data_IF_928779836409
#
_entry.id   IF_928779836409
#
_cell.length_a   1.000
_cell.length_b   1.000
_cell.length_c   1.000
_cell.angle_alpha   90.00
_cell.angle_beta   90.00
_cell.angle_gamma   90.00
#
_symmetry.space_group_name_H-M   'P 1'
#
loop_
_entity.id
_entity.type
_entity.pdbx_description
1 polymer ?
#
# COMPACT_ATOMS: atom_id res chain seq x y z
N UNK A 1 -10.62 -3.59 2.08
CA UNK A 1 -9.42 -3.08 1.61
C UNK A 1 -9.36 -1.76 2.44
N UNK A 2 -8.32 -1.37 2.84
CA UNK A 2 -7.90 0.03 3.33
C UNK A 2 -6.39 0.30 3.09
N UNK A 3 -6.07 1.79 2.81
CA UNK A 3 -4.73 2.37 2.67
C UNK A 3 -3.97 2.93 3.77
N UNK A 4 -2.99 2.68 4.42
CA UNK A 4 -1.96 3.75 5.35
C UNK A 4 -1.14 3.89 5.30
N UNK A 5 -0.66 5.73 5.34
CA UNK A 5 0.28 5.82 5.10
C UNK A 5 1.32 6.14 6.53
N UNK A 6 2.50 5.91 6.86
CA UNK A 6 3.20 5.75 8.23
C UNK A 6 4.16 6.84 7.27
N UNK A 7 4.06 8.35 7.58
CA UNK A 7 5.03 9.47 7.00
C UNK A 7 6.32 9.84 7.35
N UNK A 8 6.48 9.05 8.83
CA UNK A 8 7.82 8.97 9.36
C UNK A 8 8.48 8.02 9.23
N UNK A 9 7.93 6.69 8.66
CA UNK A 9 8.93 5.76 7.85
C UNK A 9 8.81 5.80 6.46
N UNK A 10 8.19 6.83 5.98
CA UNK A 10 7.52 6.66 4.48
C UNK A 10 7.59 5.35 4.01
N UNK A 11 6.62 4.31 4.42
CA UNK A 11 5.63 3.48 4.05
C UNK A 11 4.17 3.09 4.17
N UNK A 12 4.13 2.77 3.01
CA UNK A 12 2.52 2.61 2.65
C UNK A 12 2.40 1.19 2.41
N UNK A 13 0.93 1.12 3.70
CA UNK A 13 0.60 -0.70 3.43
C UNK A 13 -1.10 -0.44 3.03
N UNK A 14 -1.13 -1.57 1.73
CA UNK A 14 -2.03 -1.90 1.52
C UNK A 14 -2.53 -3.04 2.29
N UNK A 15 -3.75 -2.99 3.43
CA UNK A 15 -4.65 -4.05 3.53
C UNK A 15 -5.73 -4.64 2.46
N UNK A 16 -5.50 -5.74 2.23
CA UNK A 16 -6.44 -6.29 1.23
C UNK A 16 -7.49 -7.25 1.98
N UNK A 17 -6.81 -7.86 3.16
CA UNK A 17 -7.86 -8.61 3.72
C UNK A 17 -7.90 -8.08 5.37
N UNK A 18 -9.06 -7.96 6.50
CA UNK A 18 -8.56 -8.01 7.82
C UNK A 18 -7.97 -8.82 7.96
N UNK A 19 -7.10 -9.06 8.74
CA UNK A 19 -5.53 -9.92 9.54
C UNK A 19 -6.54 -11.12 10.64
N UNK A 20 -7.50 -10.72 11.37
CA UNK A 20 -8.37 -11.67 12.43
C UNK A 20 -7.26 -11.89 13.34
N UNK A 21 -7.61 -13.14 13.55
CA UNK A 21 -6.19 -14.57 14.52
C UNK A 21 -5.57 -15.25 12.95
N UNK A 22 -5.09 -14.90 12.19
CA UNK A 22 -4.36 -15.36 11.46
C UNK A 22 -3.12 -15.48 11.49
N UNK A 23 -2.14 -16.57 11.56
CA UNK A 23 -0.99 -16.42 11.62
C UNK A 23 -0.70 -15.82 9.98
N UNK A 24 -0.06 -14.56 10.14
CA UNK A 24 0.12 -13.94 8.73
C UNK A 24 2.16 -13.56 8.57
N UNK A 25 2.22 -13.76 8.11
CA UNK A 25 4.13 -13.65 8.24
C UNK A 25 4.14 -12.67 6.63
N UNK A 26 5.20 -11.29 7.31
CA UNK A 26 5.51 -10.73 6.15
C UNK A 26 6.91 -11.34 5.67
N UNK A 27 7.02 -11.51 4.14
CA UNK A 27 7.99 -12.05 3.55
C UNK A 27 8.58 -10.41 2.50
N UNK A 28 9.70 -10.18 2.92
CA UNK A 28 10.63 -9.66 2.44
C UNK A 28 10.42 -10.20 0.49
N UNK A 29 10.21 -9.25 -0.35
CA UNK A 29 10.36 -9.49 -1.79
C UNK A 29 11.54 -8.84 -2.29
N UNK A 30 11.69 -7.33 -1.98
CA UNK A 30 13.13 -6.80 -2.14
C UNK A 30 13.35 -5.81 -1.40
N UNK A 31 14.00 -4.81 -1.31
CA UNK A 31 14.39 -3.31 -1.32
C UNK A 31 12.89 -2.63 -1.04
N UNK A 32 12.17 -3.12 -2.32
CA UNK A 32 10.99 -1.49 -2.40
C UNK A 32 9.48 -2.76 -1.82
N UNK A 33 9.17 -3.78 -1.29
CA UNK A 33 8.08 -4.49 -1.18
C UNK A 33 8.25 -5.33 -0.34
N UNK A 34 7.51 -5.49 0.81
CA UNK A 34 6.97 -6.31 1.39
C UNK A 34 5.59 -7.14 1.29
N UNK A 35 5.50 -8.50 1.51
CA UNK A 35 4.07 -9.11 1.40
C UNK A 35 3.62 -9.90 2.39
N UNK A 36 2.84 -9.55 2.84
CA UNK A 36 2.06 -10.30 4.33
C UNK A 36 1.14 -11.78 3.72
N UNK A 37 1.34 -12.76 4.01
CA UNK A 37 1.05 -14.41 3.67
C UNK A 37 0.76 -14.72 4.47
N UNK A 38 -0.70 -15.76 4.76
CA UNK A 38 -0.84 -16.85 4.88
C UNK A 38 0.00 -18.13 4.90
N UNK A 39 -0.09 -18.97 5.83
CA UNK A 39 0.03 -19.98 5.09
C UNK A 39 -0.32 -21.02 4.12
N UNK A 40 -2.06 -20.96 3.60
CA UNK A 40 -2.55 -21.18 2.94
C UNK A 40 -2.31 -20.28 1.35
N UNK A 41 -1.40 -19.44 1.18
CA UNK A 41 -1.29 -18.45 0.35
C UNK A 41 -1.55 -17.51 0.04
N UNK A 42 -2.81 -17.54 0.84
CA UNK A 42 -3.56 -16.16 0.86
C UNK A 42 -2.73 -14.88 1.17
N UNK A 43 -2.71 -13.85 0.45
CA UNK A 43 -2.07 -12.84 1.11
C UNK A 43 -2.88 -11.62 1.18
N UNK A 44 -2.39 -10.94 2.53
CA UNK A 44 -3.34 -10.18 3.57
C UNK A 44 -3.10 -8.72 3.22
N UNK A 45 -1.73 -8.32 2.78
CA UNK A 45 -1.33 -6.89 2.69
C UNK A 45 0.29 -6.57 1.75
N UNK A 46 -0.12 -5.60 1.29
CA UNK A 46 1.67 -5.34 0.71
C UNK A 46 1.96 -4.05 1.13
N UNK A 47 3.21 -3.84 1.26
CA UNK A 47 4.19 -2.90 2.09
C UNK A 47 4.66 -2.36 1.47
N UNK A 48 4.56 -1.25 0.65
CA UNK A 48 5.44 -0.15 0.34
C UNK A 48 6.66 0.50 0.71
N UNK A 49 8.12 0.08 0.82
CA UNK A 49 9.03 0.44 2.05
C UNK A 49 9.79 1.71 1.52
N UNK A 50 8.73 2.35 0.21
CA UNK A 50 9.63 3.74 0.21
C UNK A 50 8.02 4.40 -0.96
N UNK A 51 6.95 4.57 0.01
CA UNK A 51 5.83 5.16 -0.47
C UNK A 51 6.05 6.72 -1.51
N UNK A 52 7.08 7.50 -0.87
CA UNK A 52 7.50 8.34 -1.90
C UNK A 52 8.00 8.15 -2.84
N UNK A 53 8.54 7.30 -3.40
CA UNK A 53 9.21 6.75 -4.40
C UNK A 53 8.11 6.12 -5.53
N UNK A 54 7.18 5.24 -4.69
CA UNK A 54 6.51 3.73 -5.28
C UNK A 54 4.97 4.48 -5.75
N UNK A 55 4.47 5.67 -4.99
CA UNK A 55 3.10 6.48 -5.41
C UNK A 55 3.11 7.77 -5.89
N UNK A 56 2.64 8.60 -6.47
CA UNK A 56 2.66 9.78 -7.42
C UNK A 56 2.47 10.99 -6.41
N UNK A 57 3.19 11.73 -5.67
CA UNK A 57 3.28 12.83 -5.02
C UNK A 57 2.93 14.11 -5.88
N UNK A 58 2.66 15.09 -5.36
CA UNK A 58 3.53 16.39 -6.01
C UNK A 58 4.17 17.32 -4.88
N UNK A 59 4.79 18.55 -4.90
CA UNK A 59 5.50 19.09 -3.75
C UNK A 59 5.41 18.37 -2.20
N UNK A 60 3.95 18.99 -2.15
CA UNK A 60 3.67 18.82 -0.55
C UNK A 60 2.46 17.17 -0.04
N UNK A 61 1.88 16.55 -1.29
CA UNK A 61 0.93 15.51 -0.88
C UNK A 61 1.45 14.19 -1.75
N UNK A 62 1.50 12.76 -1.03
CA UNK A 62 1.17 12.01 -1.68
C UNK A 62 -0.40 11.49 -2.62
N UNK A 63 -0.41 10.84 -3.46
CA UNK A 63 -2.07 10.30 -3.89
C UNK A 63 -1.58 9.11 -4.30
N UNK A 64 -2.67 8.56 -3.37
CA UNK A 64 -2.83 6.81 -4.27
C UNK A 64 -4.04 7.32 -5.60
N UNK A 65 -3.65 6.96 -6.62
CA UNK A 65 -4.40 7.02 -8.22
C UNK A 65 -4.97 6.03 -8.05
N UNK A 66 -6.69 6.16 -7.98
CA UNK A 66 -7.21 5.09 -8.86
C UNK A 66 -7.57 5.17 -10.34
N UNK A 67 -6.86 4.35 -11.17
CA UNK A 67 -8.20 4.81 -12.69
C UNK A 67 -8.64 3.26 -13.10
N UNK A 68 -9.36 3.51 -13.45
CA UNK A 68 -10.79 2.65 -14.46
C UNK A 68 -9.84 2.30 -15.54
N UNK A 69 -9.38 0.76 -15.92
CA UNK A 69 -8.43 0.62 -16.91
C UNK A 69 -9.56 0.72 -18.63
N UNK A 70 -10.86 0.25 -18.46
CA UNK A 70 -11.57 0.94 -19.70
C UNK A 70 -11.69 2.18 -20.10
N UNK A 71 -12.65 2.62 -19.36
CA UNK A 71 -13.02 4.45 -19.46
C UNK A 71 -11.87 5.51 -19.01
N UNK A 72 -10.73 4.83 -18.87
CA UNK A 72 -9.33 5.80 -18.43
C UNK A 72 -9.50 6.55 -17.25
N UNK A 73 -10.65 7.05 -16.82
CA UNK A 73 -11.25 7.76 -15.86
C UNK A 73 -9.99 7.26 -14.69
N UNK A 74 -9.98 8.81 -13.98
CA UNK A 74 -8.55 8.58 -12.60
C UNK A 74 -8.94 9.25 -11.77
N UNK A 75 -9.08 8.63 -10.37
CA UNK A 75 -9.16 9.54 -9.07
C UNK A 75 -7.58 9.63 -8.42
N UNK A 76 -7.95 10.98 -7.99
CA UNK A 76 -6.21 10.82 -6.91
C UNK A 76 -7.09 10.82 -6.11
N UNK A 77 -6.92 10.76 -4.81
CA UNK A 77 -7.54 10.61 -3.49
C UNK A 77 -5.89 11.39 -2.44
N UNK A 78 -5.83 12.23 -2.06
CA UNK A 78 -4.28 12.53 -1.28
C UNK A 78 -4.07 11.94 -0.08
N UNK A 79 -3.05 11.46 0.03
CA UNK A 79 -2.62 10.70 1.55
C UNK A 79 -2.29 11.90 2.13
N UNK A 80 -2.91 12.07 3.67
CA UNK A 80 -2.69 13.16 4.53
C UNK A 80 -1.32 13.53 4.63
N UNK A 81 -0.58 14.71 4.06
CA UNK A 81 0.46 15.22 4.61
C UNK A 81 -0.01 16.19 6.16
N UNK A 82 0.42 15.89 6.89
CA UNK A 82 0.52 17.06 7.89
C UNK A 82 0.98 18.41 7.50
#
# INVERSE_FOLDING_TARGET
MKITYDSKYNIAYLSLKDKGQKNVTAIRLSDEVNIDIAPDGGIYGIELLNAKKQLKGDKNHLFLTVSDAISKKTVRVPLAAR
#
